data_IF_347166581336
#
_entry.id   IF_347166581336
#
_cell.length_a   1.000
_cell.length_b   1.000
_cell.length_c   1.000
_cell.angle_alpha   90.00
_cell.angle_beta   90.00
_cell.angle_gamma   90.00
#
_symmetry.space_group_name_H-M   'P 1'
#
loop_
_entity.id
_entity.type
_entity.pdbx_description
1 polymer ?
#
# COMPACT_ATOMS: atom_id res chain seq x y z
N UNK A 1 45.90 17.95 8.38
CA UNK A 1 45.09 18.40 7.31
C UNK A 1 44.27 17.00 7.29
N UNK A 2 44.85 15.84 7.38
CA UNK A 2 44.31 14.68 6.97
C UNK A 2 42.69 14.73 7.85
N UNK A 3 42.39 15.11 9.44
CA UNK A 3 41.51 14.73 10.23
C UNK A 3 40.52 16.11 9.99
N UNK A 4 40.72 17.07 9.93
CA UNK A 4 39.93 18.05 9.53
C UNK A 4 39.11 17.83 7.77
N UNK A 5 39.87 17.24 6.53
CA UNK A 5 39.26 16.77 5.74
C UNK A 5 38.11 15.43 5.92
N UNK A 6 38.44 15.03 7.02
CA UNK A 6 37.90 13.26 7.06
C UNK A 6 36.73 14.19 7.91
N UNK A 7 36.97 14.70 9.02
CA UNK A 7 36.01 15.66 9.67
C UNK A 7 34.58 16.58 8.90
N UNK A 8 35.28 17.29 7.59
CA UNK A 8 34.60 18.21 6.92
C UNK A 8 33.64 16.74 5.80
N UNK A 9 34.06 16.12 5.15
CA UNK A 9 33.94 15.11 4.83
C UNK A 9 32.40 14.18 5.41
N UNK A 10 32.11 13.57 6.58
CA UNK A 10 30.92 13.17 7.35
C UNK A 10 30.35 14.32 7.84
N UNK A 11 30.76 15.56 7.64
CA UNK A 11 29.87 16.79 8.24
C UNK A 11 29.07 16.71 6.67
N UNK A 12 29.38 16.80 5.63
CA UNK A 12 28.48 17.05 4.63
C UNK A 12 27.48 15.11 4.04
N UNK A 13 28.41 14.24 4.74
CA UNK A 13 27.73 12.95 4.54
C UNK A 13 26.53 13.49 5.16
N UNK A 14 26.49 13.67 6.41
CA UNK A 14 25.02 13.93 7.33
C UNK A 14 24.16 15.12 6.72
N UNK A 15 24.63 16.02 6.47
CA UNK A 15 23.63 16.83 5.92
C UNK A 15 22.43 16.64 4.50
N UNK A 16 23.62 15.69 3.88
CA UNK A 16 22.73 14.91 2.71
C UNK A 16 21.45 13.77 3.17
N UNK A 17 21.84 13.19 3.88
CA UNK A 17 21.14 12.48 4.79
C UNK A 17 19.45 13.07 4.94
N UNK A 18 20.45 13.99 5.64
CA UNK A 18 19.07 14.98 6.48
C UNK A 18 18.16 15.41 5.22
N UNK A 19 18.38 16.33 4.52
CA UNK A 19 17.63 16.52 3.44
C UNK A 19 16.73 15.88 2.47
N UNK A 20 17.74 14.21 2.65
CA UNK A 20 16.52 13.37 1.64
C UNK A 20 15.16 12.75 2.69
N UNK A 21 14.88 12.82 4.08
CA UNK A 21 14.58 12.27 4.73
C UNK A 21 13.09 13.39 4.93
N UNK A 22 13.56 14.58 4.59
CA UNK A 22 12.44 15.62 4.70
C UNK A 22 12.23 16.07 3.44
N UNK A 23 12.40 15.76 2.20
CA UNK A 23 11.68 15.67 0.71
C UNK A 23 10.76 14.07 1.00
N UNK A 24 11.39 13.40 1.41
CA UNK A 24 10.56 12.05 1.63
C UNK A 24 9.12 12.54 2.04
N UNK A 25 8.98 12.76 3.52
CA UNK A 25 8.04 13.25 4.07
C UNK A 25 7.00 14.03 3.53
N UNK A 26 7.52 15.33 2.82
CA UNK A 26 7.05 16.06 2.00
C UNK A 26 5.99 15.05 1.19
N UNK A 27 6.78 14.89 0.59
CA UNK A 27 6.05 14.19 -1.06
C UNK A 27 5.02 12.96 -0.45
N UNK A 28 4.81 12.47 0.48
CA UNK A 28 3.69 11.64 0.94
C UNK A 28 2.68 12.28 1.32
N UNK A 29 3.04 13.54 2.13
CA UNK A 29 1.86 14.12 3.05
C UNK A 29 1.20 15.42 2.03
N UNK A 30 1.78 15.79 1.01
CA UNK A 30 1.53 16.58 -0.32
C UNK A 30 0.83 15.51 -0.95
N UNK A 31 0.89 14.34 -1.26
CA UNK A 31 0.01 13.07 -1.87
C UNK A 31 -0.76 13.09 -1.22
N UNK A 32 -1.08 12.78 0.13
CA UNK A 32 -2.06 12.55 0.86
C UNK A 32 -3.55 13.69 0.57
N UNK A 33 -3.07 15.34 0.80
CA UNK A 33 -3.80 16.28 0.35
C UNK A 33 -4.18 16.16 -0.83
N UNK A 34 -3.47 15.88 -2.09
CA UNK A 34 -3.91 15.62 -3.54
C UNK A 34 -4.63 14.83 -3.51
N UNK A 35 -4.68 13.55 -3.01
CA UNK A 35 -5.71 12.27 -3.04
C UNK A 35 -7.08 12.54 -2.41
N UNK A 36 -7.14 13.25 -1.30
CA UNK A 36 -8.47 13.89 -0.40
C UNK A 36 -8.68 14.60 -1.42
N UNK A 37 -8.24 15.80 -1.96
CA UNK A 37 -8.82 16.62 -3.30
C UNK A 37 -9.19 15.86 -4.41
N UNK A 38 -8.84 14.73 -4.28
CA UNK A 38 -9.33 14.00 -5.59
C UNK A 38 -8.81 14.27 -6.64
N UNK A 39 -7.34 14.95 -6.77
CA UNK A 39 -6.73 15.23 -7.76
C UNK A 39 -5.57 13.70 -7.68
N UNK A 40 -6.39 13.02 -8.51
CA UNK A 40 -5.72 11.71 -8.54
C UNK A 40 -3.98 11.81 -9.39
N UNK A 41 -3.67 12.43 -10.68
CA UNK A 41 -2.56 12.02 -11.02
C UNK A 41 -2.00 12.91 -10.25
N UNK A 42 -1.78 14.10 -9.91
CA UNK A 42 -1.13 14.88 -9.06
C UNK A 42 -0.39 13.96 -7.68
N UNK A 43 -1.61 13.44 -6.88
CA UNK A 43 -1.41 12.73 -5.73
C UNK A 43 -1.01 11.09 -6.42
N UNK A 44 -0.68 10.45 -7.45
CA UNK A 44 0.33 9.58 -8.15
C UNK A 44 1.71 9.91 -8.34
N UNK A 45 1.63 11.19 -9.19
CA UNK A 45 2.98 11.51 -9.04
C UNK A 45 3.63 11.68 -8.09
N UNK A 46 3.27 12.60 -6.86
CA UNK A 46 3.68 12.57 -5.50
C UNK A 46 3.92 11.54 -4.74
N UNK A 47 3.44 10.34 -4.75
CA UNK A 47 3.74 8.81 -4.02
C UNK A 47 4.59 8.48 -4.73
N UNK A 48 4.66 8.47 -6.04
CA UNK A 48 6.11 7.88 -7.15
C UNK A 48 7.39 8.72 -6.82
N UNK A 49 7.47 9.60 -6.48
CA UNK A 49 8.27 10.54 -5.55
C UNK A 49 8.71 10.15 -4.39
N UNK A 50 7.73 10.18 -3.85
CA UNK A 50 8.48 9.62 -2.20
C UNK A 50 8.80 7.79 -2.36
N UNK A 51 8.12 7.09 -3.02
CA UNK A 51 8.65 5.78 -2.99
C UNK A 51 10.20 6.08 -3.92
N UNK A 52 10.72 6.37 -4.31
CA UNK A 52 11.89 6.87 -5.01
C UNK A 52 13.23 7.26 -3.86
N UNK A 53 12.48 8.38 -2.51
CA UNK A 53 13.30 8.19 -1.57
C UNK A 53 12.91 7.57 -0.91
N UNK A 54 11.80 6.57 -0.42
CA UNK A 54 12.03 5.63 0.09
C UNK A 54 11.11 4.15 -0.14
N UNK A 55 11.91 3.45 -0.86
CA UNK A 55 11.03 2.28 -1.78
C UNK A 55 10.23 1.42 -0.04
N UNK A 56 10.79 1.71 0.54
CA UNK A 56 9.90 0.75 1.70
C UNK A 56 8.65 1.29 2.53
N UNK A 57 8.56 2.39 2.10
CA UNK A 57 6.65 3.62 2.38
C UNK A 57 6.22 2.54 1.53
N UNK A 58 5.51 1.56 2.46
CA UNK A 58 4.53 0.55 2.78
C UNK A 58 3.04 1.68 2.13
N UNK A 59 2.76 2.96 2.57
CA UNK A 59 1.79 3.68 2.42
C UNK A 59 1.61 4.20 1.36
N UNK A 60 2.76 4.98 0.91
CA UNK A 60 2.89 4.97 -0.49
C UNK A 60 2.20 4.11 -1.73
N UNK A 61 2.62 3.22 -1.35
CA UNK A 61 2.14 2.05 -2.81
C UNK A 61 0.40 1.64 -1.82
N UNK A 62 -0.06 1.84 -1.02
CA UNK A 62 -1.18 1.66 -0.54
C UNK A 62 -1.85 3.01 -0.88
N UNK A 63 -1.87 3.99 -1.01
CA UNK A 63 -2.18 5.35 -1.90
C UNK A 63 -2.38 4.64 -3.35
N UNK A 64 -1.20 4.62 -4.24
CA UNK A 64 -1.40 3.94 -5.54
C UNK A 64 -2.01 2.72 -6.33
N UNK A 65 -2.10 2.06 -5.17
CA UNK A 65 -3.27 0.92 -5.34
C UNK A 65 -4.77 1.24 -5.49
N UNK A 66 -5.34 2.41 -4.28
CA UNK A 66 -6.37 3.38 -3.98
C UNK A 66 -6.59 3.91 -5.50
N UNK A 67 -5.78 4.83 -5.76
CA UNK A 67 -5.86 5.57 -6.64
C UNK A 67 -6.08 4.18 -8.39
N UNK A 68 -4.87 3.20 -8.54
CA UNK A 68 -5.21 2.55 -9.53
C UNK A 68 -6.89 1.71 -9.58
N UNK A 69 -7.22 1.71 -8.58
CA UNK A 69 -8.44 1.25 -7.68
C UNK A 69 -9.44 1.59 -9.15
N UNK A 70 -9.34 2.97 -8.55
CA UNK A 70 -10.18 4.15 -9.01
C UNK A 70 -10.68 4.24 -10.40
N UNK A 71 -9.41 4.26 -11.02
CA UNK A 71 -9.06 3.84 -12.37
C UNK A 71 -9.20 3.00 -13.17
N UNK A 72 -9.60 1.76 -12.82
CA UNK A 72 -9.94 0.71 -12.96
C UNK A 72 -8.32 0.05 -13.54
N UNK A 73 -7.36 0.33 -13.12
CA UNK A 73 -6.37 -0.49 -13.34
C UNK A 73 -6.25 -1.38 -12.87
N UNK A 74 -6.23 -2.57 -12.83
CA UNK A 74 -6.60 -3.85 -11.97
C UNK A 74 -4.91 -4.61 -11.46
N UNK A 75 -4.34 -4.50 -13.02
CA UNK A 75 -2.74 -4.73 -12.55
C UNK A 75 -2.09 -4.11 -11.95
N UNK A 76 -1.95 -2.57 -12.12
CA UNK A 76 -1.30 -1.60 -10.83
C UNK A 76 -1.49 -1.78 -9.84
N UNK A 77 -3.49 -2.00 -9.52
CA UNK A 77 -3.39 -1.85 -8.17
C UNK A 77 -3.31 -2.97 -7.67
N UNK A 78 -3.65 -4.51 -8.22
CA UNK A 78 -2.62 -5.64 -7.74
C UNK A 78 -1.00 -5.79 -7.37
N UNK A 79 -0.17 -4.95 -7.95
CA UNK A 79 0.94 -5.10 -7.85
C UNK A 79 1.30 -3.94 -6.84
N UNK A 80 0.84 -3.41 -6.76
CA UNK A 80 0.85 -2.27 -5.47
C UNK A 80 0.31 -2.72 -4.28
N UNK A 81 -1.02 -3.51 -3.87
CA UNK A 81 -1.40 -3.97 -3.09
C UNK A 81 -0.19 -5.28 -2.74
N UNK A 82 0.68 -6.51 -3.48
CA UNK A 82 1.07 -7.04 -3.35
C UNK A 82 2.58 -6.44 -3.02
N UNK A 83 3.13 -5.03 -3.34
CA UNK A 83 4.07 -4.51 -2.79
C UNK A 83 3.86 -3.97 -1.35
N UNK A 84 2.83 -3.46 -1.11
CA UNK A 84 2.24 -3.74 1.04
C UNK A 84 2.56 -4.54 1.48
N UNK A 85 2.07 -5.95 0.95
CA UNK A 85 2.20 -7.41 1.64
C UNK A 85 3.53 -7.43 2.35
N UNK A 86 4.74 -7.49 1.58
CA UNK A 86 5.47 -7.76 1.23
C UNK A 86 6.22 -7.18 1.88
N UNK A 87 6.17 -5.63 2.37
CA UNK A 87 6.90 -4.57 2.98
C UNK A 87 6.17 -4.87 4.80
N UNK A 88 4.67 -5.40 4.57
CA UNK A 88 3.96 -5.54 6.07
C UNK A 88 2.55 -6.11 5.55
N UNK A 89 3.15 -7.61 5.90
CA UNK A 89 2.45 -8.82 5.81
C UNK A 89 0.90 -8.83 6.69
N UNK A 90 0.83 -7.63 7.61
CA UNK A 90 0.05 -7.77 8.78
C UNK A 90 -0.75 -6.81 8.31
N UNK A 91 -0.69 -5.69 7.01
CA UNK A 91 -1.41 -4.18 6.73
C UNK A 91 -2.81 -4.73 6.82
N UNK A 92 -4.26 -3.95 7.35
CA UNK A 92 -5.03 -4.61 7.38
C UNK A 92 -5.94 -4.49 5.88
N UNK A 93 -5.67 -2.71 5.28
CA UNK A 93 -6.22 -2.63 4.43
C UNK A 93 -5.68 -3.20 3.31
N UNK A 94 -4.64 -3.50 2.74
CA UNK A 94 -4.43 -4.55 2.10
C UNK A 94 -4.36 -5.97 1.63
N UNK A 95 -4.56 -6.45 2.67
CA UNK A 95 -5.39 -7.66 2.90
C UNK A 95 -6.67 -7.84 2.67
N UNK A 96 -7.42 -6.59 2.96
CA UNK A 96 -8.79 -6.49 2.56
C UNK A 96 -9.17 -6.13 0.88
N UNK A 97 -8.12 -5.38 0.35
CA UNK A 97 -8.17 -5.04 -1.18
C UNK A 97 -8.00 -6.12 -1.74
N UNK A 98 -6.96 -6.92 -1.53
CA UNK A 98 -6.40 -8.39 -1.62
C UNK A 98 -7.53 -9.14 -1.94
N UNK A 99 -8.40 -9.40 -0.94
CA UNK A 99 -9.75 -10.23 -1.05
C UNK A 99 -10.47 -9.50 -1.86
N UNK A 100 -11.08 -8.48 -2.15
CA UNK A 100 -11.81 -8.13 -2.97
C UNK A 100 -11.54 -8.16 -5.11
N UNK A 101 -10.06 -7.76 -4.74
CA UNK A 101 -9.26 -8.11 -5.94
C UNK A 101 -9.59 -10.26 -6.62
N UNK A 102 -9.31 -10.88 -5.63
CA UNK A 102 -9.41 -12.06 -5.49
C UNK A 102 -11.01 -12.74 -5.64
N UNK A 103 -11.55 -12.21 -5.15
CA UNK A 103 -13.40 -11.76 -5.48
C UNK A 103 -13.93 -11.93 -6.88
N UNK A 104 -13.49 -10.65 -7.66
CA UNK A 104 -13.13 -10.05 -8.91
C UNK A 104 -12.66 -11.54 -9.54
N UNK A 105 -11.72 -12.18 -9.32
CA UNK A 105 -11.08 -13.06 -10.14
C UNK A 105 -11.71 -14.61 -9.76
N UNK A 106 -13.12 -14.59 -9.06
CA UNK A 106 -13.55 -15.72 -8.53
C UNK A 106 -12.81 -16.88 -7.63
N UNK A 107 -11.28 -16.45 -7.52
CA UNK A 107 -10.71 -17.20 -6.62
C UNK A 107 -11.05 -17.21 -5.28
N UNK A 108 -12.05 -17.86 -5.13
CA UNK A 108 -13.00 -18.04 -3.85
C UNK A 108 -12.10 -19.06 -2.78
N UNK A 109 -11.16 -19.98 -3.54
CA UNK A 109 -10.20 -20.74 -2.06
C UNK A 109 -9.29 -19.73 -1.96
N UNK A 110 -8.65 -18.79 -2.53
CA UNK A 110 -7.54 -17.87 -1.93
C UNK A 110 -8.72 -16.87 -0.94
N UNK A 111 -10.23 -16.05 -1.38
CA UNK A 111 -10.59 -15.73 -0.43
C UNK A 111 -10.99 -15.83 1.13
N UNK A 112 -11.23 -17.40 0.82
CA UNK A 112 -10.81 -18.30 2.75
C UNK A 112 -9.79 -17.98 3.08
N UNK A 113 -8.80 -18.36 2.66
CA UNK A 113 -7.05 -18.40 2.94
C UNK A 113 -6.95 -17.17 3.44
N UNK A 114 -7.56 -15.98 3.13
CA UNK A 114 -7.20 -14.61 3.39
C UNK A 114 -7.89 -14.04 4.50
N UNK A 115 -9.13 -14.16 3.93
CA UNK A 115 -10.87 -14.55 5.54
C UNK A 115 -9.88 -14.32 6.60
N UNK A 116 -8.87 -16.20 6.77
CA UNK A 116 -8.58 -16.90 7.74
C UNK A 116 -7.50 -15.96 8.39
N UNK A 117 -6.54 -15.97 7.70
CA UNK A 117 -5.81 -14.65 7.71
C UNK A 117 -5.95 -13.25 8.28
N UNK A 118 -6.71 -12.39 8.21
CA UNK A 118 -7.52 -11.45 8.12
C UNK A 118 -7.92 -11.33 9.19
N UNK A 119 -8.72 -12.41 9.83
CA UNK A 119 -9.18 -12.73 11.31
C UNK A 119 -8.28 -12.78 12.50
N UNK A 120 -6.88 -13.36 11.87
CA UNK A 120 -6.18 -13.13 13.01
C UNK A 120 -4.84 -11.51 13.14
N UNK A 121 -5.02 -11.02 11.98
CA UNK A 121 -4.44 -9.63 12.42
C UNK A 121 -5.30 -8.52 12.32
N UNK A 122 -6.43 -8.68 11.67
CA UNK A 122 -7.57 -7.42 12.01
C UNK A 122 -7.80 -6.59 13.48
N UNK A 123 -7.98 -5.58 13.90
CA UNK A 123 -8.07 -4.62 14.96
C UNK A 123 -9.09 -3.47 14.59
N UNK A 124 -8.44 -3.09 13.33
CA UNK A 124 -9.48 -1.11 12.81
C UNK A 124 -10.49 -1.94 12.02
N UNK A 125 -10.32 -3.04 11.08
CA UNK A 125 -10.89 -3.19 10.06
C UNK A 125 -11.72 -4.56 10.32
N UNK A 126 -12.14 -5.41 11.51
CA UNK A 126 -12.86 -6.00 11.65
C UNK A 126 -13.65 -6.54 11.23
N UNK A 127 -14.87 -5.38 10.77
CA UNK A 127 -16.24 -4.85 10.20
C UNK A 127 -16.09 -5.20 9.21
N UNK A 128 -14.99 -5.40 8.56
CA UNK A 128 -14.86 -5.24 7.08
C UNK A 128 -15.10 -7.42 6.55
N UNK A 129 -14.65 -8.41 7.42
CA UNK A 129 -14.98 -9.52 7.28
C UNK A 129 -16.14 -9.70 7.28
N UNK A 130 -17.42 -9.53 7.53
CA UNK A 130 -19.00 -10.00 7.38
C UNK A 130 -19.29 -9.69 6.06
N UNK A 131 -18.80 -8.55 5.27
CA UNK A 131 -18.96 -7.85 3.86
C UNK A 131 -18.07 -9.01 3.00
N UNK A 132 -17.00 -9.61 2.89
CA UNK A 132 -16.38 -10.55 1.82
C UNK A 132 -16.96 -11.86 2.35
N UNK A 133 -17.34 -12.06 3.37
CA UNK A 133 -17.70 -13.48 3.83
C UNK A 133 -19.14 -13.61 3.48
N UNK A 134 -20.38 -12.80 2.91
CA UNK A 134 -21.13 -12.42 2.26
C UNK A 134 -20.94 -11.90 0.73
N UNK A 135 -20.30 -11.45 0.13
CA UNK A 135 -19.77 -11.68 -1.13
C UNK A 135 -19.79 -13.06 -1.76
N UNK A 136 -18.52 -13.86 -0.24
CA UNK A 136 -18.32 -14.79 -1.19
C UNK A 136 -19.08 -16.32 -0.84
N UNK A 137 -20.51 -16.06 -0.26
CA UNK A 137 -21.65 -16.68 -0.58
C UNK A 137 -22.48 -16.52 -1.55
N UNK A 138 -22.69 -15.09 -1.85
CA UNK A 138 -23.36 -14.78 -3.05
C UNK A 138 -22.62 -15.37 -3.99
N UNK A 139 -21.06 -15.44 -4.73
CA UNK A 139 -20.46 -15.70 -5.71
C UNK A 139 -20.48 -17.20 -5.81
N UNK A 140 -19.81 -17.65 -4.79
CA UNK A 140 -19.45 -18.73 -4.73
C UNK A 140 -20.61 -19.89 -5.87
N UNK A 141 -20.02 -20.67 -6.42
CA UNK A 141 -21.37 -21.73 -7.28
C UNK A 141 -21.66 -22.79 -6.18
N UNK A 142 -22.74 -22.87 -5.63
CA UNK A 142 -23.23 -23.71 -4.70
C UNK A 142 -22.80 -25.24 -5.76
N UNK A 143 -22.08 -25.97 -5.18
CA UNK A 143 -21.88 -27.43 -5.37
C UNK A 143 -23.40 -28.01 -5.13
N UNK A 144 -24.19 -28.08 -6.38
CA UNK A 144 -25.59 -29.16 -6.31
C UNK A 144 -24.59 -30.84 -6.60
N UNK A 145 -24.23 -31.19 -5.18
CA UNK A 145 -24.12 -32.80 -4.96
C UNK A 145 -25.50 -33.22 -5.64
#
# INVERSE_FOLDING_TARGET
>A
MIKIIKLVAVFFISITLINSALAESSFFEEGKIKYNEKKYEESKFLFQRSIIFNPKDQYSYLYLAKIYKFEDNKREEQKNINTVLLLDPQNEEANYLLMEIELKKSNYSKVKELVENFTKICKKLCDKKPLILESLKNLEPKNES
#
